data_IF_319251374495
#
_entry.id   IF_319251374495
#
_cell.length_a   1.000
_cell.length_b   1.000
_cell.length_c   1.000
_cell.angle_alpha   90.00
_cell.angle_beta   90.00
_cell.angle_gamma   90.00
#
_symmetry.space_group_name_H-M   'P 1'
#
loop_
_entity.id
_entity.type
_entity.pdbx_description
1 polymer ?
#
# COMPACT_ATOMS: atom_id res chain seq x y z
N UNK A 1 15.46 -0.73 1.82
CA UNK A 1 14.59 -1.83 1.90
C UNK A 1 15.15 -2.83 1.19
N UNK A 2 15.67 -4.27 1.11
CA UNK A 2 15.71 -5.50 0.84
C UNK A 2 15.23 -5.82 -0.42
N UNK A 3 15.49 -6.60 -1.29
CA UNK A 3 14.51 -7.34 -2.33
C UNK A 3 13.74 -8.44 -1.59
N UNK A 4 13.99 -9.17 -0.64
CA UNK A 4 12.96 -9.86 0.32
C UNK A 4 11.93 -9.07 0.76
N UNK A 5 12.77 -7.79 1.23
CA UNK A 5 11.37 -6.99 2.08
C UNK A 5 10.35 -5.97 0.78
N UNK A 6 10.29 -6.08 -0.56
CA UNK A 6 10.34 -5.17 -1.93
C UNK A 6 9.27 -6.50 -1.66
N UNK A 7 9.52 -7.86 -2.10
CA UNK A 7 8.43 -8.58 -2.65
C UNK A 7 7.49 -8.91 -1.56
N UNK A 8 7.83 -9.05 -0.46
CA UNK A 8 6.83 -9.19 0.66
C UNK A 8 5.65 -7.67 1.04
N UNK A 9 6.32 -6.38 0.61
CA UNK A 9 5.31 -5.01 0.38
C UNK A 9 4.80 -5.55 -0.66
N UNK A 10 4.79 -5.99 -1.74
CA UNK A 10 4.10 -5.93 -2.99
C UNK A 10 2.71 -6.69 -2.46
N UNK A 11 3.08 -7.81 -1.89
CA UNK A 11 2.41 -9.11 -1.59
C UNK A 11 1.28 -8.53 -0.62
N UNK A 12 1.87 -7.85 0.70
CA UNK A 12 0.86 -7.12 1.24
C UNK A 12 0.20 -5.95 0.49
N UNK A 13 0.48 -5.36 -0.82
CA UNK A 13 -0.15 -4.04 -0.98
C UNK A 13 -1.38 -4.89 -1.94
N UNK A 14 -1.41 -6.14 -2.18
CA UNK A 14 -2.06 -6.74 -3.26
C UNK A 14 -3.41 -7.40 -2.58
N UNK A 15 -3.04 -7.89 -1.35
CA UNK A 15 -4.28 -8.42 -0.37
C UNK A 15 -4.67 -7.15 0.53
N UNK A 16 -3.99 -6.17 0.41
CA UNK A 16 -4.85 -4.66 0.96
C UNK A 16 -5.72 -4.31 0.21
N UNK A 17 -5.77 -4.25 -1.28
CA UNK A 17 -6.24 -3.55 -2.55
C UNK A 17 -7.50 -4.76 -2.46
N UNK A 18 -7.55 -6.32 -2.41
CA UNK A 18 -8.37 -7.37 -2.51
C UNK A 18 -9.50 -7.04 -1.09
N UNK A 19 -8.83 -6.52 0.45
CA UNK A 19 -9.02 -6.16 1.44
C UNK A 19 -10.55 -5.31 1.07
N UNK A 20 -9.36 -3.86 0.47
CA UNK A 20 -10.43 -2.65 0.46
C UNK A 20 -11.57 -2.69 -0.02
N UNK A 21 -11.70 -4.10 -1.45
CA UNK A 21 -13.29 -4.24 -1.97
C UNK A 21 -14.34 -4.86 -1.61
N UNK A 22 -13.82 -5.20 -0.04
CA UNK A 22 -15.07 -5.46 0.87
C UNK A 22 -16.06 -4.89 0.69
N UNK A 23 -16.95 -4.92 1.04
CA UNK A 23 -18.19 -4.05 1.28
C UNK A 23 -18.92 -4.11 2.84
N UNK A 24 -18.31 -4.77 3.80
CA UNK A 24 -18.96 -4.76 5.10
C UNK A 24 -17.56 -4.54 5.93
N UNK A 25 -16.90 -3.91 5.68
CA UNK A 25 -15.49 -3.20 6.39
C UNK A 25 -16.14 -1.98 7.44
N UNK A 26 -16.29 -1.84 8.42
CA UNK A 26 -16.14 -0.74 9.13
C UNK A 26 -15.71 0.51 8.78
N UNK A 27 -15.63 1.90 8.93
CA UNK A 27 -15.24 2.96 8.83
C UNK A 27 -13.84 3.14 9.42
N UNK A 28 -13.79 2.60 10.74
CA UNK A 28 -12.25 2.60 11.29
C UNK A 28 -11.48 1.60 10.56
N UNK A 29 -11.95 0.11 10.28
CA UNK A 29 -11.15 -0.60 9.63
C UNK A 29 -10.79 -0.50 8.33
N UNK A 30 -11.57 0.22 7.33
CA UNK A 30 -11.52 1.37 6.12
C UNK A 30 -10.13 1.89 5.98
N UNK A 31 -10.26 3.03 7.17
CA UNK A 31 -9.51 3.86 7.28
C UNK A 31 -8.24 3.39 7.60
N UNK A 32 -7.63 2.16 8.50
CA UNK A 32 -6.79 1.85 9.01
C UNK A 32 -6.27 0.93 7.30
N UNK A 33 -7.00 0.46 6.94
CA UNK A 33 -6.35 0.21 5.65
C UNK A 33 -5.69 0.75 4.46
N UNK A 34 -6.52 1.52 4.47
CA UNK A 34 -6.36 2.72 3.27
C UNK A 34 -4.74 3.28 3.81
N UNK A 35 -4.64 3.73 4.86
CA UNK A 35 -3.81 4.63 5.52
C UNK A 35 -2.19 3.44 5.46
N UNK A 36 -2.43 1.70 5.85
CA UNK A 36 -1.70 1.32 5.44
C UNK A 36 -1.01 0.78 3.68
N UNK A 37 -2.03 0.77 3.34
CA UNK A 37 -2.15 0.91 1.63
C UNK A 37 -1.05 1.99 1.43
N UNK A 38 -1.65 3.13 1.69
CA UNK A 38 -0.68 4.36 1.05
C UNK A 38 0.75 4.28 1.80
N UNK A 39 0.88 3.99 2.89
CA UNK A 39 2.48 3.66 3.62
C UNK A 39 3.22 2.85 2.17
N UNK A 40 2.77 1.33 2.26
CA UNK A 40 3.15 0.32 1.67
C UNK A 40 3.41 0.91 0.02
N UNK A 41 2.35 1.28 -0.51
CA UNK A 41 2.33 2.26 -1.65
C UNK A 41 4.13 3.13 -1.87
N UNK A 42 3.95 3.97 -0.98
CA UNK A 42 5.14 5.30 -0.83
C UNK A 42 6.18 4.10 -0.80
N UNK A 43 6.43 3.40 0.08
CA UNK A 43 7.58 2.27 0.49
C UNK A 43 8.20 1.51 -0.92
N UNK A 44 7.17 1.31 -1.54
CA UNK A 44 7.45 0.35 -2.93
C UNK A 44 8.04 1.43 -4.15
N UNK A 45 7.27 2.94 -4.30
CA UNK A 45 7.54 3.45 -5.16
C UNK A 45 9.24 4.17 -4.61
N UNK A 46 9.41 4.69 -3.50
CA UNK A 46 10.47 5.06 -3.38
C UNK A 46 11.85 3.62 -3.81
N UNK A 47 11.69 2.91 -3.47
CA UNK A 47 12.26 1.75 -3.55
C UNK A 47 12.22 1.05 -4.82
N UNK A 48 11.52 1.91 -5.96
CA UNK A 48 11.43 2.04 -7.31
C UNK A 48 12.27 3.39 -8.42
N UNK A 49 12.84 4.43 -7.18
CA UNK A 49 12.76 5.39 -7.29
C UNK A 49 11.81 6.32 -8.20
N UNK A 50 10.60 6.01 -7.96
CA UNK A 50 9.60 6.47 -8.46
C UNK A 50 8.80 8.07 -7.54
N UNK A 51 9.28 7.64 -6.31
CA UNK A 51 8.88 8.97 -4.91
C UNK A 51 7.92 10.11 -6.23
N UNK A 52 8.54 10.68 -7.07
CA UNK A 52 8.00 11.97 -8.26
C UNK A 52 6.32 11.53 -8.21
N UNK A 53 5.91 10.44 -8.57
CA UNK A 53 4.59 9.58 -8.49
C UNK A 53 3.33 9.89 -7.57
N UNK A 54 4.06 10.32 -6.10
CA UNK A 54 3.51 11.06 -5.26
C UNK A 54 2.94 12.28 -4.88
N UNK A 55 3.79 13.29 -5.79
CA UNK A 55 3.60 14.65 -5.46
C UNK A 55 2.59 15.34 -7.02
N UNK A 56 2.82 14.53 -7.79
CA UNK A 56 1.84 14.95 -8.73
C UNK A 56 0.06 14.81 -8.97
N UNK A 57 0.27 14.36 -7.62
CA UNK A 57 -1.55 14.15 -7.45
C UNK A 57 -2.07 15.33 -7.14
#
# INVERSE_FOLDING_TARGET
MTELQYQQALARLVKGAEYLERTDLSPEQREQANQLYGELTREILTYQGMEWVIYER
#
